data_IF_796525989250
#
_entry.id   IF_796525989250
#
_cell.length_a   1.000
_cell.length_b   1.000
_cell.length_c   1.000
_cell.angle_alpha   90.00
_cell.angle_beta   90.00
_cell.angle_gamma   90.00
#
_symmetry.space_group_name_H-M   'P 1'
#
loop_
_entity.id
_entity.type
_entity.pdbx_description
1 polymer ?
#
# COMPACT_ATOMS: atom_id res chain seq x y z
N UNK A 1 53.30 -9.04 -18.59
CA UNK A 1 51.90 -9.34 -18.21
C UNK A 1 50.95 -10.12 -18.80
N UNK A 2 50.84 -11.46 -18.38
CA UNK A 2 50.50 -13.06 -18.50
C UNK A 2 48.70 -13.01 -18.31
N UNK A 3 48.04 -12.43 -19.59
CA UNK A 3 46.56 -12.63 -19.31
C UNK A 3 45.87 -14.25 -19.14
N UNK A 4 45.88 -14.66 -18.08
CA UNK A 4 44.93 -15.95 -17.92
C UNK A 4 44.02 -15.74 -18.75
N UNK A 5 44.17 -17.09 -19.43
CA UNK A 5 43.05 -17.57 -20.39
C UNK A 5 42.42 -18.38 -19.50
N UNK A 6 41.05 -17.35 -19.07
CA UNK A 6 40.04 -18.35 -18.62
C UNK A 6 38.98 -18.90 -19.15
N UNK A 7 38.73 -20.35 -18.53
CA UNK A 7 38.77 -21.42 -19.15
C UNK A 7 36.93 -21.52 -19.76
N UNK A 8 36.92 -22.02 -20.62
CA UNK A 8 35.17 -21.38 -21.38
C UNK A 8 34.60 -22.61 -20.59
N UNK A 9 34.96 -23.96 -20.11
CA UNK A 9 33.83 -24.62 -19.39
C UNK A 9 33.56 -24.21 -17.95
N UNK A 10 34.33 -22.77 -17.52
CA UNK A 10 34.21 -22.42 -16.10
C UNK A 10 33.23 -21.34 -16.21
N UNK A 11 33.45 -20.83 -17.26
CA UNK A 11 32.32 -19.77 -17.45
C UNK A 11 30.71 -20.21 -17.80
N UNK A 12 30.55 -21.21 -18.83
CA UNK A 12 29.77 -22.35 -18.85
C UNK A 12 28.63 -22.76 -17.31
N UNK A 13 29.99 -23.05 -16.03
CA UNK A 13 29.16 -23.35 -15.17
C UNK A 13 29.05 -22.50 -14.28
N UNK A 14 29.20 -21.42 -14.54
CA UNK A 14 29.03 -20.01 -13.54
C UNK A 14 27.52 -19.46 -13.98
N UNK A 15 27.77 -19.23 -15.33
CA UNK A 15 26.31 -19.15 -16.32
C UNK A 15 25.15 -19.58 -15.92
N UNK A 16 25.48 -20.90 -15.72
CA UNK A 16 24.44 -22.18 -15.64
C UNK A 16 24.08 -22.18 -13.75
N UNK A 17 24.80 -21.92 -13.10
CA UNK A 17 24.29 -21.59 -11.44
C UNK A 17 23.35 -19.99 -11.17
N UNK A 18 23.82 -19.29 -12.08
CA UNK A 18 23.27 -18.11 -12.09
C UNK A 18 22.30 -17.56 -13.27
N UNK A 19 22.12 -18.22 -13.69
CA UNK A 19 20.38 -18.95 -14.62
C UNK A 19 19.56 -19.73 -13.55
N UNK A 20 19.61 -20.60 -12.68
CA UNK A 20 19.50 -21.31 -12.01
C UNK A 20 19.13 -20.62 -10.66
N UNK A 21 19.97 -19.91 -10.38
CA UNK A 21 19.47 -19.08 -9.07
C UNK A 21 18.77 -17.88 -9.59
N UNK A 22 18.63 -17.11 -10.76
CA UNK A 22 17.45 -16.16 -10.82
C UNK A 22 15.86 -16.96 -11.58
N UNK A 23 16.05 -17.94 -11.96
CA UNK A 23 14.46 -18.98 -11.80
C UNK A 23 14.25 -19.51 -10.98
N UNK A 24 14.83 -19.74 -9.69
CA UNK A 24 14.75 -20.34 -8.37
C UNK A 24 13.75 -18.74 -7.88
N UNK A 25 14.48 -17.18 -8.05
CA UNK A 25 13.91 -16.33 -7.38
C UNK A 25 13.23 -15.66 -8.09
N UNK A 26 12.89 -16.20 -9.39
CA UNK A 26 11.43 -15.37 -10.14
C UNK A 26 10.37 -16.99 -9.62
N UNK A 27 10.54 -17.83 -9.51
CA UNK A 27 9.33 -18.64 -9.18
C UNK A 27 8.64 -18.34 -7.81
N UNK A 28 9.86 -18.21 -6.85
CA UNK A 28 9.62 -17.86 -5.27
C UNK A 28 9.02 -16.87 -5.38
N UNK A 29 9.51 -15.65 -6.05
CA UNK A 29 8.76 -14.09 -6.30
C UNK A 29 6.66 -14.31 -6.47
N UNK A 30 7.12 -14.87 -8.03
CA UNK A 30 5.63 -15.36 -8.40
C UNK A 30 4.90 -15.96 -7.79
N UNK A 31 5.31 -17.03 -6.79
CA UNK A 31 4.43 -18.20 -5.68
C UNK A 31 4.14 -17.43 -4.66
N UNK A 32 5.20 -16.32 -3.97
CA UNK A 32 4.45 -15.02 -2.97
C UNK A 32 3.59 -14.30 -3.17
N UNK A 33 3.93 -13.58 -4.63
CA UNK A 33 2.94 -12.61 -5.04
C UNK A 33 1.33 -13.14 -4.81
N UNK A 34 1.47 -14.91 -6.08
CA UNK A 34 0.10 -15.12 -5.55
C UNK A 34 -0.53 -15.28 -4.19
N UNK A 35 0.25 -15.85 -3.45
CA UNK A 35 -0.02 -16.43 -2.46
C UNK A 35 -0.54 -15.00 -1.66
N UNK A 36 -0.18 -13.79 -1.82
CA UNK A 36 -0.36 -12.36 -0.89
C UNK A 36 -1.58 -11.82 -2.11
N UNK A 37 -1.97 -12.27 -3.09
CA UNK A 37 -3.14 -11.77 -3.80
C UNK A 37 -4.12 -12.49 -3.20
N UNK A 38 -4.28 -14.05 -3.25
CA UNK A 38 -5.35 -14.69 -2.72
C UNK A 38 -5.81 -14.07 -1.55
N UNK A 39 -4.91 -14.11 -0.11
CA UNK A 39 -4.91 -13.53 1.21
C UNK A 39 -5.92 -12.07 0.86
N UNK A 40 -5.80 -11.78 -0.16
CA UNK A 40 -5.95 -10.23 0.27
C UNK A 40 -7.24 -9.85 -0.54
N UNK A 41 -7.84 -11.54 -1.79
CA UNK A 41 -9.31 -11.25 -2.35
C UNK A 41 -10.03 -12.24 -0.47
N UNK A 42 -9.40 -12.91 -0.17
CA UNK A 42 -10.60 -13.56 0.75
C UNK A 42 -10.69 -12.83 1.95
N UNK A 43 -9.53 -11.67 2.57
CA UNK A 43 -9.99 -10.97 3.02
C UNK A 43 -10.76 -10.24 2.64
N UNK A 44 -10.92 -9.27 1.53
CA UNK A 44 -12.10 -8.21 1.17
C UNK A 44 -13.19 -9.25 1.16
N UNK A 45 -13.38 -10.13 0.89
CA UNK A 45 -14.09 -10.83 0.51
C UNK A 45 -15.07 -11.36 2.19
N UNK A 46 -14.67 -12.01 3.26
CA UNK A 46 -14.72 -11.95 4.59
C UNK A 46 -15.00 -10.64 5.11
N UNK A 47 -14.41 -9.38 4.88
CA UNK A 47 -14.54 -8.16 5.77
C UNK A 47 -16.29 -7.47 5.12
N UNK A 48 -16.05 -7.49 3.57
CA UNK A 48 -17.47 -7.32 3.17
C UNK A 48 -18.48 -8.02 3.55
N UNK A 49 -18.36 -9.32 3.66
CA UNK A 49 -19.34 -10.41 4.53
C UNK A 49 -19.74 -9.88 5.53
N UNK A 50 -19.17 -9.26 6.58
CA UNK A 50 -19.18 -9.43 7.65
C UNK A 50 -20.22 -7.81 7.98
N UNK A 51 -20.16 -6.52 6.71
CA UNK A 51 -21.20 -5.60 6.62
C UNK A 51 -22.12 -6.32 5.96
N UNK A 52 -21.91 -7.14 5.09
CA UNK A 52 -23.47 -7.01 4.12
C UNK A 52 -24.03 -7.76 5.08
N UNK A 53 -24.20 -9.26 5.90
CA UNK A 53 -24.51 -9.68 6.87
C UNK A 53 -24.96 -9.25 8.43
N UNK A 54 -24.74 -7.79 8.44
CA UNK A 54 -25.02 -7.11 9.36
C UNK A 54 -25.98 -6.50 9.40
N UNK A 55 -27.01 -6.48 10.88
CA UNK A 55 -27.82 -5.35 11.03
C UNK A 55 -27.96 -4.10 10.60
N UNK A 56 -29.07 -3.46 10.45
CA UNK A 56 -28.96 -2.27 9.72
C UNK A 56 -28.15 -0.86 11.19
N UNK A 57 -28.24 -1.22 12.03
CA UNK A 57 -28.16 -0.07 12.94
C UNK A 57 -26.06 0.02 12.70
N UNK A 58 -26.03 -1.67 12.77
CA UNK A 58 -24.70 -1.63 12.75
C UNK A 58 -23.84 -1.67 11.99
N UNK A 59 -24.40 -1.22 10.30
CA UNK A 59 -23.67 -1.54 9.12
C UNK A 59 -22.48 -0.40 8.72
N UNK A 60 -23.23 1.15 9.52
CA UNK A 60 -21.93 2.36 9.55
C UNK A 60 -20.99 2.10 10.29
N UNK A 61 -21.14 1.62 11.44
CA UNK A 61 -19.56 1.31 12.63
C UNK A 61 -19.38 0.50 11.85
N UNK A 62 -19.04 -0.64 11.74
CA UNK A 62 -18.53 -1.62 10.66
C UNK A 62 -18.12 -1.11 9.36
N UNK A 63 -18.58 -0.31 8.67
CA UNK A 63 -17.57 0.74 7.48
C UNK A 63 -17.24 1.23 7.97
N UNK A 64 -17.10 2.19 9.06
CA UNK A 64 -16.14 3.19 9.72
C UNK A 64 -14.84 2.71 10.42
N UNK A 65 -15.43 1.53 11.08
CA UNK A 65 -14.33 0.63 11.38
C UNK A 65 -13.36 0.09 10.79
N UNK A 66 -13.60 -0.45 9.42
CA UNK A 66 -13.20 -1.43 8.21
C UNK A 66 -12.11 -0.03 7.82
N UNK A 67 -12.48 1.07 7.37
CA UNK A 67 -12.00 1.83 6.78
C UNK A 67 -10.73 2.56 7.32
N UNK A 68 -11.07 2.77 8.44
CA UNK A 68 -9.71 3.04 9.41
C UNK A 68 -9.01 2.31 9.81
N UNK A 69 -9.46 0.98 9.87
CA UNK A 69 -8.16 0.06 9.95
C UNK A 69 -7.49 -0.16 8.50
N UNK A 70 -8.06 0.18 7.41
CA UNK A 70 -7.18 0.35 5.98
C UNK A 70 -6.59 0.90 5.93
N UNK A 71 -7.17 1.91 6.12
CA UNK A 71 -5.80 3.65 5.99
C UNK A 71 -4.78 3.61 7.05
N UNK A 72 -5.00 3.16 8.76
CA UNK A 72 -4.06 2.72 9.06
C UNK A 72 -3.04 2.16 9.02
N UNK A 73 -3.41 0.78 8.49
CA UNK A 73 -2.38 -0.26 8.25
C UNK A 73 -1.61 0.29 6.36
N UNK A 74 -2.26 0.86 5.83
CA UNK A 74 -1.84 1.63 5.06
C UNK A 74 -0.55 2.64 5.02
N UNK A 75 -0.90 3.25 6.10
CA UNK A 75 0.10 4.59 6.76
C UNK A 75 1.34 3.62 7.25
N UNK A 76 1.25 2.92 7.88
CA UNK A 76 2.04 1.87 8.62
C UNK A 76 2.98 1.20 7.05
N UNK A 77 2.24 0.78 6.18
CA UNK A 77 3.15 0.27 5.49
C UNK A 77 4.04 1.30 4.53
N UNK A 78 3.20 2.27 4.11
CA UNK A 78 3.88 3.73 3.95
C UNK A 78 5.57 4.03 4.55
N UNK A 79 5.10 4.07 5.99
CA UNK A 79 6.34 4.35 6.54
C UNK A 79 7.13 3.36 6.43
N UNK A 80 6.97 1.54 6.90
CA UNK A 80 8.22 0.80 6.78
C UNK A 80 8.58 0.62 5.25
N UNK A 81 7.91 1.36 4.37
CA UNK A 81 8.95 1.21 2.77
C UNK A 81 9.72 2.67 3.10
N UNK A 82 9.41 3.52 3.63
CA UNK A 82 10.34 4.63 3.51
C UNK A 82 11.40 4.40 4.52
N UNK A 83 11.06 3.90 5.56
CA UNK A 83 12.62 4.12 6.45
C UNK A 83 13.56 2.80 5.57
N UNK A 84 12.57 1.65 5.12
CA UNK A 84 13.86 0.68 4.22
C UNK A 84 14.43 0.97 3.15
N UNK A 85 13.71 2.13 2.39
CA UNK A 85 14.89 2.85 1.17
C UNK A 85 15.75 3.66 1.89
N UNK A 86 15.90 3.98 2.81
CA UNK A 86 16.91 5.16 2.99
C UNK A 86 18.48 3.97 3.40
N UNK A 87 17.37 2.61 3.72
CA UNK A 87 18.28 1.42 4.33
C UNK A 87 19.17 0.80 2.90
N UNK A 88 18.31 0.64 2.25
CA UNK A 88 18.58 -0.48 1.14
C UNK A 88 18.66 0.23 -0.30
N UNK A 89 18.25 1.04 -0.66
CA UNK A 89 18.53 1.89 -2.24
C UNK A 89 17.88 1.04 -3.15
N UNK A 90 16.42 0.21 -2.61
CA UNK A 90 16.37 -0.59 -3.39
C UNK A 90 15.27 -0.17 -4.80
N UNK A 91 14.41 1.17 -4.20
CA UNK A 91 13.46 1.36 -5.21
C UNK A 91 14.17 3.23 -5.61
N UNK A 92 13.77 3.36 -6.82
CA UNK A 92 13.69 4.68 -7.51
C UNK A 92 13.22 5.65 -7.10
N UNK A 93 14.05 6.75 -6.78
CA UNK A 93 13.80 7.98 -5.94
C UNK A 93 11.84 8.25 -6.35
N UNK A 94 11.60 8.46 -8.03
CA UNK A 94 10.78 8.77 -7.93
C UNK A 94 9.29 7.60 -7.31
N UNK A 95 9.88 6.77 -7.06
CA UNK A 95 8.87 5.63 -6.91
C UNK A 95 8.70 6.24 -5.56
N UNK A 96 9.83 6.03 -4.16
CA UNK A 96 9.00 6.76 -3.27
C UNK A 96 9.03 8.29 -3.18
N UNK A 97 8.99 9.05 -3.73
CA UNK A 97 7.91 10.28 -3.75
C UNK A 97 6.75 10.07 -4.37
N UNK A 98 6.23 9.11 -5.05
CA UNK A 98 4.80 8.75 -5.33
C UNK A 98 4.35 7.91 -4.03
N UNK A 99 5.62 7.34 -3.08
CA UNK A 99 4.69 6.79 -2.20
C UNK A 99 4.59 7.18 -0.99
N UNK A 100 5.68 8.69 -1.34
CA UNK A 100 5.50 9.78 0.27
C UNK A 100 3.98 10.72 -0.03
N UNK A 101 3.78 10.80 -1.48
CA UNK A 101 2.25 11.81 -1.27
C UNK A 101 1.38 10.11 -1.85
N UNK A 102 0.87 9.65 -1.82
CA UNK A 102 0.14 8.55 -1.01
C UNK A 102 0.03 8.37 -0.32
N UNK A 103 1.31 8.12 0.99
CA UNK A 103 1.08 8.17 2.56
C UNK A 103 0.42 9.44 2.83
N UNK A 104 1.10 10.42 2.31
CA UNK A 104 0.13 12.35 2.76
C UNK A 104 -1.26 11.92 2.89
N UNK A 105 -1.25 11.78 1.25
CA UNK A 105 -3.28 11.90 1.30
C UNK A 105 -3.71 10.66 1.83
N UNK A 106 -3.10 9.82 2.36
CA UNK A 106 -3.88 8.28 3.84
C UNK A 106 -3.94 9.23 4.69
N UNK A 107 -2.82 10.01 5.44
CA UNK A 107 -2.85 10.82 6.84
C UNK A 107 -4.00 11.86 6.88
N UNK A 108 -4.37 12.93 5.54
CA UNK A 108 -5.16 13.54 5.11
C UNK A 108 -6.91 12.62 5.38
N UNK A 109 -7.25 11.61 4.32
CA UNK A 109 -8.12 11.17 4.80
C UNK A 109 -8.10 10.27 6.15
N UNK A 110 -7.53 9.88 6.98
CA UNK A 110 -7.35 9.85 8.40
C UNK A 110 -7.49 10.71 9.20
N UNK A 111 -7.45 11.81 8.63
CA UNK A 111 -8.22 12.65 9.86
C UNK A 111 -9.24 13.45 9.14
N UNK A 112 -9.71 13.38 8.20
CA UNK A 112 -10.97 13.28 7.76
C UNK A 112 -12.02 12.72 8.63
N UNK A 113 -11.60 11.03 8.67
CA UNK A 113 -12.50 10.64 8.64
C UNK A 113 -12.12 10.04 10.59
N UNK A 114 -11.45 10.79 11.33
CA UNK A 114 -11.57 10.93 12.73
C UNK A 114 -12.30 12.50 13.34
N UNK A 115 -12.35 13.40 12.26
CA UNK A 115 -13.25 14.37 12.49
C UNK A 115 -14.43 14.17 12.46
N UNK A 116 -15.32 13.38 11.20
CA UNK A 116 -16.33 12.50 11.14
C UNK A 116 -16.50 11.90 12.08
N UNK A 117 -15.77 10.59 12.73
CA UNK A 117 -16.24 10.42 13.72
C UNK A 117 -16.74 10.95 15.07
N UNK A 118 -15.85 12.59 15.39
CA UNK A 118 -16.04 13.43 16.48
C UNK A 118 -17.26 13.70 16.34
N UNK A 119 -17.54 13.74 15.18
CA UNK A 119 -19.30 14.42 14.76
C UNK A 119 -20.52 13.91 15.42
N UNK A 120 -20.16 12.67 14.72
CA UNK A 120 -21.44 11.11 14.79
C UNK A 120 -21.37 10.87 16.38
N UNK A 121 -19.76 10.31 16.66
CA UNK A 121 -19.91 9.65 18.05
C UNK A 121 -19.54 10.70 19.43
N UNK A 122 -18.86 11.67 18.99
CA UNK A 122 -18.32 12.38 20.07
C UNK A 122 -19.71 14.13 20.50
N UNK A 123 -19.74 13.69 19.29
CA UNK A 123 -20.76 15.00 19.67
C UNK A 123 -22.51 14.40 19.25
N UNK A 124 -22.96 13.17 18.88
CA UNK A 124 -24.44 12.90 18.57
C UNK A 124 -24.69 13.57 17.39
N UNK A 125 -24.52 14.35 16.78
CA UNK A 125 -24.88 15.19 15.47
C UNK A 125 -24.11 14.99 14.24
N UNK A 126 -25.03 14.65 13.31
CA UNK A 126 -25.12 14.69 11.61
C UNK A 126 -23.64 15.62 11.47
N UNK A 127 -22.49 15.70 10.81
CA UNK A 127 -21.81 16.68 9.94
C UNK A 127 -21.96 17.35 9.78
N UNK A 128 -22.00 18.64 9.70
CA UNK A 128 -22.31 19.53 8.60
C UNK A 128 -22.44 19.46 7.29
N UNK A 129 -23.37 20.20 6.12
CA UNK A 129 -22.96 19.59 4.85
C UNK A 129 -21.89 20.60 4.49
N UNK A 130 -20.88 21.19 5.08
CA UNK A 130 -19.69 21.81 5.02
C UNK A 130 -18.86 21.60 6.17
N UNK A 131 -18.05 20.81 5.95
CA UNK A 131 -17.71 20.42 7.23
C UNK A 131 -16.39 20.72 7.12
N UNK A 132 -15.29 20.53 8.60
CA UNK A 132 -13.95 20.29 8.49
C UNK A 132 -13.64 19.04 8.06
N UNK A 133 -13.98 17.99 8.16
CA UNK A 133 -13.96 16.38 7.50
C UNK A 133 -13.90 16.77 5.77
N UNK A 134 -14.71 17.37 5.27
CA UNK A 134 -14.73 17.58 3.63
C UNK A 134 -13.36 18.39 2.74
N UNK A 135 -13.00 19.23 3.60
CA UNK A 135 -12.05 19.99 3.84
C UNK A 135 -10.62 18.98 3.36
N UNK A 136 -10.19 18.46 4.51
CA UNK A 136 -9.61 16.77 4.66
C UNK A 136 -9.68 15.93 3.67
N UNK A 137 -10.99 15.45 3.19
CA UNK A 137 -11.38 14.25 2.34
C UNK A 137 -10.99 15.32 0.98
N UNK A 138 -11.05 16.49 0.40
CA UNK A 138 -11.02 16.95 -0.77
C UNK A 138 -9.26 17.32 -1.07
N UNK A 139 -8.53 17.15 0.33
CA UNK A 139 -6.77 17.41 -0.01
C UNK A 139 -6.47 16.29 0.01
N UNK A 140 -6.99 14.83 0.57
CA UNK A 140 -6.58 13.95 0.47
C UNK A 140 -6.49 13.91 -0.94
N UNK A 141 -7.98 13.42 -1.49
CA UNK A 141 -7.85 13.40 -3.08
C UNK A 141 -7.23 14.39 -3.99
N UNK A 142 -6.51 15.39 -3.46
CA UNK A 142 -5.55 16.15 -4.53
C UNK A 142 -4.03 15.21 -4.46
N UNK A 143 -3.62 14.66 -3.31
CA UNK A 143 -2.51 13.94 -3.00
C UNK A 143 -2.86 12.64 -3.64
N UNK A 144 -3.74 12.05 -3.70
CA UNK A 144 -4.10 10.94 -4.37
C UNK A 144 -3.96 11.16 -5.93
N UNK A 145 -4.70 12.19 -6.62
CA UNK A 145 -4.54 12.60 -7.92
C UNK A 145 -3.39 12.77 -8.40
N UNK A 146 -2.33 13.21 -7.70
CA UNK A 146 -1.30 14.00 -7.66
C UNK A 146 -0.26 12.26 -8.19
N UNK A 147 -0.34 11.41 -7.00
CA UNK A 147 0.03 10.14 -7.06
C UNK A 147 -0.02 9.39 -8.09
N UNK A 148 -1.36 9.72 -8.39
CA UNK A 148 -1.72 8.44 -9.84
C UNK A 148 -0.79 9.27 -10.95
N UNK A 149 -1.24 10.67 -11.15
CA UNK A 149 -0.18 11.03 -12.41
C UNK A 149 0.94 10.59 -12.33
N UNK A 150 1.99 10.82 -11.23
CA UNK A 150 3.40 10.47 -11.17
C UNK A 150 3.62 9.30 -11.35
N UNK A 151 2.60 8.25 -11.17
CA UNK A 151 2.94 6.81 -11.10
C UNK A 151 2.48 6.48 -12.80
N UNK A 152 2.05 7.26 -13.77
CA UNK A 152 1.26 7.15 -14.98
C UNK A 152 2.65 7.65 -15.74
N UNK A 153 3.50 8.25 -15.10
CA UNK A 153 4.03 9.00 -16.05
C UNK A 153 5.87 8.08 -15.86
N UNK A 154 5.76 7.85 -15.03
CA UNK A 154 6.91 6.60 -14.37
C UNK A 154 7.08 5.30 -15.20
#
# INVERSE_FOLDING_TARGET
>A
MKFDYVNKKDIEKSNSHFRENNQNQDIFLYSSRKRVMIFLIISIFAVNSLIVFSEEGAKTFFIDMTNNATIAAAIIMGFMILVQYDKKQILSDIVIRCLLFFTIGLIFWLIANVIWTYYEVGLGIAPPDISLADVFWISANIFFGYYFFMMHRT
#
